data_IF_987740008869
#
_entry.id   IF_987740008869
#
_cell.length_a   1.000
_cell.length_b   1.000
_cell.length_c   1.000
_cell.angle_alpha   90.00
_cell.angle_beta   90.00
_cell.angle_gamma   90.00
#
_symmetry.space_group_name_H-M   'P 1'
#
loop_
_entity.id
_entity.type
_entity.pdbx_description
1 polymer ?
#
# COMPACT_ATOMS: atom_id res chain seq x y z
N UNK A 1 -4.73 -31.09 15.24
CA UNK A 1 -5.95 -29.42 14.44
C UNK A 1 -6.11 -30.58 12.98
N UNK A 2 -6.95 -30.20 12.77
CA UNK A 2 -7.77 -30.83 11.52
C UNK A 2 -7.10 -29.62 10.15
N UNK A 3 -6.87 -30.46 9.05
CA UNK A 3 -6.44 -29.39 7.77
C UNK A 3 -6.56 -28.40 7.57
N UNK A 4 -8.32 -28.74 7.94
CA UNK A 4 -9.05 -27.29 7.30
C UNK A 4 -9.14 -26.42 8.41
N UNK A 5 -8.83 -26.76 10.57
CA UNK A 5 -8.63 -25.48 10.91
C UNK A 5 -7.36 -24.74 10.60
N UNK A 6 -6.77 -25.30 10.07
CA UNK A 6 -5.41 -24.64 9.94
C UNK A 6 -5.28 -23.78 8.90
N UNK A 7 -5.59 -24.20 7.44
CA UNK A 7 -6.51 -22.60 6.29
C UNK A 7 -7.06 -22.37 6.83
N UNK A 8 -8.36 -22.79 7.89
CA UNK A 8 -9.26 -21.33 7.96
C UNK A 8 -8.32 -20.46 8.70
N UNK A 9 -7.65 -20.58 9.85
CA UNK A 9 -6.41 -20.01 10.96
C UNK A 9 -5.98 -19.42 9.70
N UNK A 10 -4.50 -19.91 8.87
CA UNK A 10 -4.30 -18.76 8.34
C UNK A 10 -4.86 -18.22 7.23
N UNK A 11 -5.84 -18.10 6.83
CA UNK A 11 -6.86 -17.31 6.08
C UNK A 11 -7.41 -15.95 7.07
N UNK A 12 -7.69 -16.68 8.20
CA UNK A 12 -7.61 -15.16 9.22
C UNK A 12 -6.74 -14.56 9.70
N UNK A 13 -5.28 -14.73 9.14
CA UNK A 13 -4.13 -14.23 9.78
C UNK A 13 -3.57 -13.74 8.29
N UNK A 14 -3.73 -14.07 7.47
CA UNK A 14 -3.51 -13.26 6.04
C UNK A 14 -3.94 -12.27 6.17
N UNK A 15 -4.62 -11.02 6.75
CA UNK A 15 -5.32 -10.11 6.00
C UNK A 15 -4.56 -9.24 6.06
N UNK A 16 -3.38 -8.80 7.20
CA UNK A 16 -2.20 -7.98 6.83
C UNK A 16 -1.62 -7.97 6.10
N UNK A 17 -0.81 -8.83 6.14
CA UNK A 17 -0.10 -9.36 5.04
C UNK A 17 -0.60 -9.23 3.30
N UNK A 18 -1.92 -9.35 3.13
CA UNK A 18 -2.73 -8.65 1.71
C UNK A 18 -2.61 -7.50 1.96
N UNK A 19 -3.02 -6.97 3.27
CA UNK A 19 -3.63 -5.29 3.09
C UNK A 19 -1.75 -4.43 2.20
N UNK A 20 -0.49 -5.05 3.15
CA UNK A 20 0.43 -4.27 3.16
C UNK A 20 0.97 -4.78 1.54
N UNK A 21 1.03 -5.71 0.91
CA UNK A 21 1.56 -6.01 -0.81
C UNK A 21 0.13 -5.31 -1.62
N UNK A 22 -1.04 -5.00 -0.97
CA UNK A 22 -1.92 -4.02 -1.96
C UNK A 22 -1.61 -2.73 -2.15
N UNK A 23 -1.24 -1.86 -0.53
CA UNK A 23 -0.32 -0.67 -0.69
C UNK A 23 0.61 -0.62 -1.65
N UNK A 24 1.08 -1.19 -2.18
CA UNK A 24 2.96 -1.16 -3.25
C UNK A 24 1.73 -0.90 -4.60
N UNK A 25 0.35 -1.55 -4.99
CA UNK A 25 0.01 -0.96 -6.15
C UNK A 25 -1.21 0.16 -6.08
N UNK A 26 -0.49 1.25 -5.41
CA UNK A 26 -1.34 2.66 -5.15
C UNK A 26 -1.57 3.53 -6.63
N UNK A 27 -2.00 4.63 -7.08
CA UNK A 27 -2.12 5.27 -8.36
C UNK A 27 -1.33 5.91 -8.68
N UNK A 28 -0.04 6.20 -8.20
CA UNK A 28 1.31 6.55 -8.52
C UNK A 28 2.18 5.26 -9.13
N UNK A 29 2.26 4.35 -8.35
CA UNK A 29 2.34 2.55 -9.46
C UNK A 29 1.88 2.70 -10.21
N UNK A 30 0.75 2.90 -10.25
CA UNK A 30 -0.32 2.21 -11.75
C UNK A 30 -0.06 2.93 -12.91
N UNK A 31 0.19 4.21 -12.96
CA UNK A 31 0.43 4.92 -13.65
C UNK A 31 2.02 4.85 -13.89
N UNK A 32 2.53 4.48 -13.35
CA UNK A 32 3.84 3.98 -13.86
C UNK A 32 3.99 2.96 -14.56
N UNK A 33 3.74 2.25 -14.36
CA UNK A 33 3.58 0.66 -15.13
C UNK A 33 2.58 0.91 -16.35
N UNK A 34 1.58 1.63 -16.28
CA UNK A 34 0.52 2.06 -17.68
C UNK A 34 2.03 2.94 -18.48
N UNK A 35 2.09 4.04 -18.04
CA UNK A 35 2.88 4.86 -18.79
C UNK A 35 3.77 4.11 -19.39
N UNK A 36 4.77 3.22 -18.58
CA UNK A 36 5.77 2.07 -18.83
C UNK A 36 5.40 1.09 -20.22
N UNK A 37 4.83 0.29 -19.86
CA UNK A 37 3.41 -0.07 -21.06
C UNK A 37 3.40 0.12 -22.38
N UNK A 38 2.81 1.40 -22.01
CA UNK A 38 2.54 2.05 -23.33
C UNK A 38 3.73 2.81 -24.18
N UNK A 39 4.71 3.00 -23.41
CA UNK A 39 6.10 3.38 -24.28
C UNK A 39 7.10 1.84 -24.61
N UNK A 40 7.19 1.33 -23.99
CA UNK A 40 7.95 -0.08 -24.28
C UNK A 40 7.31 -1.53 -24.19
N UNK A 41 6.04 -1.48 -24.45
CA UNK A 41 4.98 -2.57 -24.73
C UNK A 41 5.43 -3.80 -23.89
N UNK A 42 5.80 -4.86 -23.75
CA UNK A 42 5.82 -5.81 -22.66
C UNK A 42 7.39 -5.90 -22.69
N UNK A 43 8.38 -5.26 -23.45
CA UNK A 43 9.61 -5.41 -22.91
C UNK A 43 10.29 -5.34 -21.96
N UNK A 44 9.48 -4.47 -20.28
CA UNK A 44 9.96 -4.66 -19.49
C UNK A 44 9.59 -5.57 -18.70
N UNK A 45 8.32 -6.61 -18.99
CA UNK A 45 7.61 -7.63 -18.13
C UNK A 45 8.52 -8.52 -17.61
N UNK A 46 9.64 -8.64 -17.86
CA UNK A 46 11.16 -9.52 -17.14
C UNK A 46 11.76 -8.76 -15.83
N UNK A 47 10.93 -7.39 -15.55
CA UNK A 47 11.89 -6.60 -14.29
C UNK A 47 10.82 -7.18 -13.12
N UNK A 48 9.68 -7.69 -13.45
CA UNK A 48 8.68 -7.94 -12.18
C UNK A 48 9.58 -9.53 -11.79
N UNK A 49 9.99 -10.35 -12.40
CA UNK A 49 10.53 -11.10 -11.47
C UNK A 49 11.60 -10.85 -10.45
N UNK A 50 12.60 -9.91 -10.97
CA UNK A 50 13.31 -9.95 -9.61
C UNK A 50 13.03 -8.84 -8.34
N UNK A 51 11.88 -7.93 -9.03
CA UNK A 51 11.59 -6.93 -8.05
C UNK A 51 10.04 -7.56 -7.28
N UNK A 52 9.32 -8.70 -7.96
CA UNK A 52 9.12 -10.16 -6.64
C UNK A 52 9.73 -10.09 -5.61
N UNK A 53 10.80 -10.62 -6.08
CA UNK A 53 11.69 -11.31 -5.31
C UNK A 53 12.27 -10.10 -3.90
N UNK A 54 12.67 -9.39 -4.69
CA UNK A 54 13.64 -8.06 -3.69
C UNK A 54 11.89 -8.01 -2.36
N UNK A 55 11.02 -7.66 -3.29
CA UNK A 55 9.50 -7.29 -2.23
C UNK A 55 9.14 -8.28 -1.20
N UNK A 56 9.71 -10.03 -2.11
CA UNK A 56 8.96 -10.87 -1.14
C UNK A 56 10.09 -10.82 0.43
N UNK A 57 11.32 -10.42 0.25
CA UNK A 57 12.62 -11.04 0.75
C UNK A 57 12.28 -9.52 1.99
N UNK A 58 12.36 -8.16 1.74
CA UNK A 58 12.15 -7.59 2.66
C UNK A 58 10.83 -7.32 3.30
N UNK A 59 9.74 -7.44 2.62
CA UNK A 59 8.19 -8.15 3.41
C UNK A 59 8.28 -8.87 4.53
N UNK A 60 9.19 -10.14 3.85
CA UNK A 60 9.55 -10.89 4.89
C UNK A 60 10.55 -10.61 6.27
N UNK A 61 11.14 -9.94 6.12
CA UNK A 61 12.14 -9.53 6.84
C UNK A 61 11.37 -8.50 7.36
N UNK A 62 10.84 -7.46 7.47
CA UNK A 62 9.71 -6.32 8.23
C UNK A 62 8.64 -7.80 8.84
N UNK A 63 8.19 -8.33 8.53
CA UNK A 63 6.85 -8.98 9.42
C UNK A 63 7.42 -9.60 10.45
N UNK A 64 8.89 -10.46 10.13
CA UNK A 64 9.59 -11.26 11.08
C UNK A 64 9.93 -10.22 11.79
N UNK A 65 10.63 -9.18 11.80
CA UNK A 65 10.99 -8.06 12.72
C UNK A 65 9.91 -7.58 13.84
N UNK A 66 8.29 -7.17 13.12
CA UNK A 66 7.81 -7.13 13.79
C UNK A 66 7.19 -7.55 15.04
N UNK A 67 7.12 -9.19 14.68
CA UNK A 67 7.01 -10.19 14.91
C UNK A 67 7.98 -10.97 16.25
N UNK A 68 9.05 -10.95 16.42
CA UNK A 68 9.73 -11.36 17.37
C UNK A 68 10.07 -9.66 18.31
N UNK A 69 10.19 -8.64 17.53
CA UNK A 69 10.43 -7.40 18.54
C UNK A 69 9.22 -6.89 19.03
N UNK A 70 7.96 -7.22 18.76
CA UNK A 70 6.83 -6.42 19.20
C UNK A 70 6.85 -4.47 19.01
N UNK A 71 8.17 -3.94 18.12
CA UNK A 71 8.27 -2.64 17.61
C UNK A 71 8.38 -2.64 16.21
N UNK A 72 8.02 -1.26 16.10
CA UNK A 72 8.24 -0.46 14.97
C UNK A 72 9.94 0.00 13.82
N UNK A 73 9.78 -0.09 12.90
CA UNK A 73 11.27 -0.05 12.67
C UNK A 73 11.85 1.56 13.19
N UNK A 74 10.97 1.94 13.25
CA UNK A 74 11.06 3.59 13.67
C UNK A 74 12.37 3.16 15.51
N UNK A 75 11.30 2.98 15.91
CA UNK A 75 11.67 2.53 17.26
C UNK A 75 13.24 1.27 17.70
N UNK A 76 13.07 0.85 16.64
CA UNK A 76 14.56 -0.27 16.53
C UNK A 76 15.49 1.03 15.99
N UNK A 77 15.11 1.87 14.98
CA UNK A 77 16.40 2.36 15.31
C UNK A 77 16.68 3.12 16.03
N UNK A 78 16.20 4.02 16.46
CA UNK A 78 16.18 4.93 17.87
C UNK A 78 17.04 3.83 18.90
N UNK A 79 16.52 2.84 19.10
CA UNK A 79 17.15 1.97 20.30
C UNK A 79 18.52 1.55 20.18
N UNK A 80 18.99 1.18 19.23
CA UNK A 80 20.13 0.95 18.12
C UNK A 80 21.28 1.96 17.12
N UNK A 81 20.64 3.10 17.19
CA UNK A 81 21.20 4.20 16.19
C UNK A 81 21.11 5.41 16.84
N UNK A 82 20.32 5.12 17.99
CA UNK A 82 20.22 6.88 18.56
C UNK A 82 19.12 7.98 17.91
N UNK A 83 18.96 8.67 18.85
CA UNK A 83 18.20 9.91 18.58
C UNK A 83 18.20 10.76 17.07
N UNK A 84 19.52 10.66 17.04
CA UNK A 84 20.20 11.29 15.51
C UNK A 84 19.73 10.90 13.91
N UNK A 85 19.95 9.76 14.29
CA UNK A 85 19.89 8.54 13.09
C UNK A 85 18.54 8.08 12.82
N UNK A 86 17.42 8.33 13.66
CA UNK A 86 16.29 8.33 14.05
C UNK A 86 15.48 9.47 13.15
N UNK A 87 15.78 10.81 13.83
CA UNK A 87 15.66 11.98 13.25
C UNK A 87 15.57 11.65 11.89
N UNK A 88 16.59 12.13 11.25
CA UNK A 88 17.25 12.01 9.94
C UNK A 88 16.28 10.55 9.28
N UNK A 89 16.18 9.60 9.90
CA UNK A 89 15.25 8.64 8.68
C UNK A 89 13.47 9.00 8.78
N UNK A 90 12.96 9.61 9.92
CA UNK A 90 11.56 10.15 10.26
C UNK A 90 11.18 11.19 9.11
N UNK A 91 12.44 12.28 9.14
CA UNK A 91 12.41 13.30 8.19
C UNK A 91 12.23 12.60 6.70
N UNK A 92 13.16 11.66 6.28
CA UNK A 92 13.09 11.18 4.95
C UNK A 92 11.33 10.25 4.64
N UNK A 93 11.25 9.77 5.79
CA UNK A 93 9.87 8.83 5.53
C UNK A 93 8.68 10.25 5.79
N UNK A 94 9.02 11.38 6.09
CA UNK A 94 7.66 12.19 6.10
C UNK A 94 7.54 12.37 4.68
N UNK A 95 8.70 12.62 4.16
CA UNK A 95 9.08 12.91 2.82
C UNK A 95 8.47 12.49 1.72
N UNK A 96 8.74 10.80 1.54
CA UNK A 96 8.47 10.11 0.97
C UNK A 96 6.99 9.65 1.00
N UNK A 97 6.40 9.62 2.26
CA UNK A 97 4.91 9.42 2.54
C UNK A 97 4.09 10.72 1.79
N UNK A 98 4.42 11.83 2.37
CA UNK A 98 4.01 13.26 1.26
C UNK A 98 4.15 12.98 -0.13
N UNK A 99 5.14 12.74 -0.70
CA UNK A 99 5.18 12.21 -2.10
C UNK A 99 3.78 11.04 -2.19
N UNK A 100 3.52 10.11 -1.90
CA UNK A 100 2.65 9.35 -1.89
C UNK A 100 1.39 9.68 -2.09
N UNK A 101 1.08 10.97 -0.80
CA UNK A 101 0.11 11.13 -0.16
C UNK A 101 -0.63 12.10 -1.72
N UNK A 102 0.46 12.77 -1.99
CA UNK A 102 0.10 13.70 -3.30
C UNK A 102 -0.54 13.22 -4.71
N UNK A 103 0.53 12.09 -4.71
CA UNK A 103 0.35 11.39 -6.23
C UNK A 103 -1.27 10.34 -5.62
N UNK A 104 -1.19 9.83 -4.58
CA UNK A 104 -2.79 9.33 -4.91
C UNK A 104 -3.72 10.25 -4.82
N UNK A 105 -4.14 11.76 -4.69
CA UNK A 105 -5.01 12.72 -4.62
C UNK A 105 -4.87 12.78 -5.86
N UNK A 106 -3.38 12.93 -6.52
CA UNK A 106 -3.52 13.17 -8.48
C UNK A 106 -4.49 12.08 -9.20
N UNK A 107 -3.93 11.27 -8.65
CA UNK A 107 -4.87 10.09 -8.99
C UNK A 107 -6.13 9.66 -9.20
N UNK A 108 -6.53 10.22 -7.80
CA UNK A 108 -8.15 10.49 -7.36
C UNK A 108 -8.87 11.85 -8.11
N UNK A 109 -8.28 13.08 -8.32
CA UNK A 109 -8.10 14.00 -9.10
C UNK A 109 -8.37 13.34 -10.68
N UNK A 110 -7.93 12.87 -11.27
CA UNK A 110 -7.73 12.34 -12.83
C UNK A 110 -8.75 11.15 -12.76
N UNK A 111 -8.76 10.39 -12.27
CA UNK A 111 -10.16 9.62 -12.19
C UNK A 111 -11.48 10.03 -12.31
N UNK A 112 -11.71 11.01 -11.29
CA UNK A 112 -12.93 11.98 -10.80
C UNK A 112 -13.28 12.86 -12.21
N UNK A 113 -12.13 13.43 -12.62
CA UNK A 113 -11.54 14.10 -14.08
C UNK A 113 -12.28 13.58 -15.55
N UNK A 114 -12.36 12.15 -15.78
CA UNK A 114 -12.68 11.41 -16.64
C UNK A 114 -14.06 10.79 -16.18
N UNK A 115 -14.71 10.83 -15.36
CA UNK A 115 -16.10 10.64 -14.78
C UNK A 115 -16.77 12.02 -15.04
N UNK A 116 -15.97 12.95 -15.60
CA UNK A 116 -16.77 14.76 -15.70
C UNK A 116 -17.16 14.87 -14.48
N UNK A 117 -16.26 15.36 -13.12
CA UNK A 117 -17.18 15.34 -11.57
C UNK A 117 -15.37 16.10 -11.54
N UNK A 118 -15.88 17.66 -11.08
CA UNK A 118 -15.02 18.70 -10.51
C UNK A 118 -14.12 17.84 -9.74
N UNK A 119 -12.73 18.08 -10.12
CA UNK A 119 -11.67 18.15 -8.79
C UNK A 119 -11.29 18.70 -7.80
N UNK A 120 -11.83 19.83 -7.90
CA UNK A 120 -11.86 21.22 -6.84
C UNK A 120 -12.85 20.80 -5.75
N UNK A 121 -13.64 19.52 -5.82
CA UNK A 121 -15.21 19.67 -4.89
C UNK A 121 -14.60 18.10 -4.48
N UNK A 122 -14.00 16.86 -5.50
CA UNK A 122 -13.91 15.71 -5.35
C UNK A 122 -12.27 15.38 -4.29
N UNK A 123 -11.72 16.05 -4.59
CA UNK A 123 -10.21 16.33 -3.55
C UNK A 123 -10.59 16.45 -1.91
N UNK A 124 -11.34 17.51 -1.60
CA UNK A 124 -11.27 18.20 -0.08
C UNK A 124 -12.53 17.11 0.08
N UNK A 125 -13.64 16.27 -0.92
CA UNK A 125 -13.86 15.79 -0.19
C UNK A 125 -13.66 14.29 0.17
N UNK A 126 -13.03 13.84 -0.82
CA UNK A 126 -12.06 12.68 -0.71
C UNK A 126 -10.60 12.31 1.01
N UNK A 127 -10.22 14.17 0.98
CA UNK A 127 -9.91 14.15 2.15
C UNK A 127 -10.36 13.83 3.48
N UNK A 128 -11.79 14.86 3.74
CA UNK A 128 -12.24 14.49 4.55
C UNK A 128 -12.91 13.12 4.98
N UNK A 129 -13.37 12.48 4.12
CA UNK A 129 -13.54 11.15 3.89
C UNK A 129 -12.13 10.05 4.73
N UNK A 130 -11.15 9.81 4.16
CA UNK A 130 -10.33 9.51 4.52
C UNK A 130 -9.76 9.94 6.21
N UNK A 131 -9.98 11.23 6.21
CA UNK A 131 -9.63 11.86 7.77
C UNK A 131 -10.36 11.00 8.74
N UNK A 132 -11.91 11.04 8.30
CA UNK A 132 -12.91 10.24 8.91
C UNK A 132 -12.58 8.95 9.31
N UNK A 133 -11.84 8.52 8.27
CA UNK A 133 -11.83 6.89 8.42
C UNK A 133 -10.20 6.63 9.11
N UNK A 134 -9.75 7.57 9.04
CA UNK A 134 -8.23 7.29 9.66
C UNK A 134 -8.88 7.60 11.19
N UNK A 135 -9.30 8.75 11.46
CA UNK A 135 -9.74 8.78 12.81
C UNK A 135 -10.97 8.59 14.19
N UNK A 136 -11.99 7.95 12.74
CA UNK A 136 -12.84 7.15 13.86
C UNK A 136 -13.37 5.76 13.65
N UNK A 137 -12.29 5.39 12.41
CA UNK A 137 -12.53 4.09 12.07
C UNK A 137 -12.18 3.03 12.61
N UNK A 138 -12.91 1.98 13.14
CA UNK A 138 -12.00 0.63 13.91
C UNK A 138 -11.47 -0.21 12.98
N UNK A 139 -10.12 -0.56 13.30
CA UNK A 139 -8.91 -1.34 12.69
C UNK A 139 -9.98 -2.09 11.89
N UNK A 140 -10.89 -2.72 12.23
CA UNK A 140 -12.02 -4.21 11.49
C UNK A 140 -12.29 -3.69 10.65
N UNK A 141 -12.78 -2.58 10.58
CA UNK A 141 -13.59 -2.04 9.21
C UNK A 141 -13.04 -1.38 8.32
N UNK A 142 -11.72 -0.85 8.83
CA UNK A 142 -10.79 -0.51 7.23
C UNK A 142 -10.17 -1.61 6.85
N UNK A 143 -9.90 -2.16 7.81
CA UNK A 143 -9.28 -4.11 7.24
C UNK A 143 -10.16 -4.30 5.58
N UNK A 144 -11.85 -4.84 6.40
CA UNK A 144 -12.71 -5.02 5.49
C UNK A 144 -12.52 -4.11 3.99
N UNK A 145 -12.36 -3.17 4.12
CA UNK A 145 -12.94 -2.05 2.90
C UNK A 145 -11.29 -2.33 2.09
N UNK A 146 -10.13 -2.08 2.77
CA UNK A 146 -9.23 -2.57 2.23
C UNK A 146 -9.28 -4.20 1.27
N UNK A 147 -9.57 -5.15 1.85
CA UNK A 147 -9.59 -6.20 1.22
C UNK A 147 -10.34 -6.42 0.55
N UNK A 148 -12.01 -5.66 0.30
CA UNK A 148 -12.82 -5.49 -0.68
C UNK A 148 -12.19 -4.65 -2.15
N UNK A 149 -11.66 -3.60 -1.70
CA UNK A 149 -11.03 -2.66 -2.61
C UNK A 149 -9.82 -3.43 -3.43
N UNK A 150 -9.08 -4.63 -2.85
CA UNK A 150 -8.11 -5.33 -3.55
C UNK A 150 -9.28 -6.41 -4.72
N UNK A 151 -9.82 -6.67 -4.43
CA UNK A 151 -11.24 -7.13 -5.52
C UNK A 151 -11.00 -6.69 -7.09
N UNK A 152 -10.74 -4.89 -6.38
CA UNK A 152 -11.05 -4.06 -7.77
C UNK A 152 -9.68 -4.70 -9.23
N UNK A 153 -8.62 -5.10 -8.04
CA UNK A 153 -7.91 -5.42 -8.99
C UNK A 153 -8.02 -6.35 -9.85
N UNK A 154 -8.86 -7.34 -9.98
CA UNK A 154 -9.58 -8.25 -10.47
C UNK A 154 -10.09 -7.68 -11.85
N UNK A 155 -10.79 -6.58 -12.02
CA UNK A 155 -10.92 -5.72 -13.07
C UNK A 155 -10.48 -5.46 -14.32
N UNK A 156 -8.61 -5.74 -13.76
CA UNK A 156 -7.62 -5.48 -14.64
C UNK A 156 -7.25 -6.67 -15.49
N UNK A 157 -7.70 -7.72 -14.88
CA UNK A 157 -7.27 -8.84 -16.00
C UNK A 157 -8.62 -9.02 -17.08
N UNK A 158 -9.68 -8.22 -16.62
CA UNK A 158 -11.18 -8.72 -17.39
C UNK A 158 -10.58 -7.35 -18.11
N UNK A 159 -10.56 -6.29 -17.94
CA UNK A 159 -10.06 -5.24 -18.95
C UNK A 159 -9.06 -5.59 -19.94
N UNK A 160 -7.97 -6.08 -19.64
CA UNK A 160 -6.75 -6.48 -20.32
C UNK A 160 -6.70 -7.43 -21.54
#
# INVERSE_FOLDING_TARGET
>A
MSLWKKIALFLAIMGPGIITANIDNDATGITTYSVAGAHYGYSLLWTLIPTTIALVVIQEMVGRMGVITGKGLSDLIRENYGIRSTFFMMVVLIIANFGTTVGNFAGWAASMEIIGLSKYIMVPIGAVSIWILVTRGGYRVVEKILLVACLLYFGYVISG
#
